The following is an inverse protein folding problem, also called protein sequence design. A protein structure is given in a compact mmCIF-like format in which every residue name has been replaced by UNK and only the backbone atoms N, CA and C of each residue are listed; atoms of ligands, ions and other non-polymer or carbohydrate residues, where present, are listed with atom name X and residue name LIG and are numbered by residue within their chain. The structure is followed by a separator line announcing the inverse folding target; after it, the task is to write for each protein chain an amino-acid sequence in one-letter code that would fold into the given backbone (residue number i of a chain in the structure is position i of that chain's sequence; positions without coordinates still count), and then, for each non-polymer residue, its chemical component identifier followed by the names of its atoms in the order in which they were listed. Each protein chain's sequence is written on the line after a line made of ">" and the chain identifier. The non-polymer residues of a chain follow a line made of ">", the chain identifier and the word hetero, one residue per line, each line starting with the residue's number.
data_IF_756531200979
#
_entry.id   IF_756531200979
#
_cell.length_a   1.000
_cell.length_b   1.000
_cell.length_c   1.000
_cell.angle_alpha   90.00
_cell.angle_beta   90.00
_cell.angle_gamma   90.00
#
_symmetry.space_group_name_H-M   'P 1'
#
loop_
_entity.id
_entity.type
_entity.pdbx_description
1 polymer ?
#
# COMPACT_ATOMS: atom_id res chain seq x y z
N UNK A 1 12.78 41.28 -36.44
CA UNK A 1 11.51 40.32 -36.57
C UNK A 1 11.05 39.65 -35.08
N UNK A 2 10.51 39.98 -34.83
CA UNK A 2 10.45 39.12 -33.32
C UNK A 2 9.38 37.70 -33.45
N UNK A 3 9.83 36.82 -32.96
CA UNK A 3 9.54 35.42 -33.13
C UNK A 3 8.63 35.06 -31.77
N UNK A 4 7.48 35.81 -31.18
CA UNK A 4 7.15 35.62 -29.97
C UNK A 4 7.16 34.06 -29.38
N UNK A 5 7.24 33.47 -28.32
CA UNK A 5 7.60 32.00 -27.97
C UNK A 5 6.14 31.97 -27.40
N UNK A 6 5.21 30.70 -27.83
CA UNK A 6 4.39 30.25 -27.47
C UNK A 6 4.88 29.29 -26.48
N UNK A 7 5.20 29.92 -24.95
CA UNK A 7 5.24 29.24 -23.87
C UNK A 7 3.77 28.51 -23.27
N UNK A 8 3.54 26.98 -23.90
CA UNK A 8 2.90 25.94 -23.60
C UNK A 8 2.85 25.83 -21.49
N UNK A 9 2.14 26.61 -20.77
CA UNK A 9 2.32 26.22 -19.64
C UNK A 9 1.36 25.03 -19.27
N UNK A 10 2.66 24.23 -18.77
CA UNK A 10 1.98 21.98 -18.85
C UNK A 10 1.19 22.61 -17.40
N UNK A 11 0.08 23.36 -17.37
CA UNK A 11 -0.85 23.00 -15.83
C UNK A 11 -0.52 21.59 -15.67
N UNK A 12 0.48 21.86 -14.71
CA UNK A 12 0.14 20.95 -13.38
C UNK A 12 -0.95 20.57 -12.69
N UNK A 13 -1.58 19.31 -12.68
CA UNK A 13 -3.15 19.23 -12.04
C UNK A 13 -2.52 18.59 -10.73
N UNK A 14 -2.44 19.31 -10.02
CA UNK A 14 -2.58 18.61 -8.25
C UNK A 14 -3.44 17.93 -8.57
N UNK A 15 -3.21 16.47 -8.41
CA UNK A 15 -3.96 15.30 -7.86
C UNK A 15 -4.09 15.33 -6.54
N UNK A 16 -4.87 16.11 -5.79
CA UNK A 16 -5.40 15.94 -4.28
C UNK A 16 -5.69 14.78 -4.29
N UNK A 17 -4.78 13.63 -3.56
CA UNK A 17 -5.75 12.64 -3.07
C UNK A 17 -6.39 13.14 -1.49
N UNK A 18 -7.55 13.14 -1.60
CA UNK A 18 -8.48 13.79 -0.61
C UNK A 18 -8.32 11.94 0.40
N UNK A 19 -7.60 12.06 1.59
CA UNK A 19 -7.96 10.88 2.26
C UNK A 19 -9.01 11.20 3.36
N UNK A 20 -10.28 11.05 2.61
CA UNK A 20 -11.17 11.10 3.49
C UNK A 20 -11.19 9.98 4.66
N UNK A 21 -11.25 10.18 6.07
CA UNK A 21 -11.23 9.72 6.98
C UNK A 21 -12.25 8.35 7.03
N UNK A 22 -11.72 7.26 7.20
CA UNK A 22 -13.02 5.92 6.98
C UNK A 22 -13.65 6.45 8.55
N UNK A 23 -14.58 6.44 8.79
CA UNK A 23 -15.67 6.97 9.60
C UNK A 23 -17.20 6.14 9.54
N UNK A 24 -17.76 5.63 8.64
CA UNK A 24 -18.65 4.68 8.38
C UNK A 24 -17.99 3.69 7.22
N UNK A 25 -17.98 2.25 7.64
CA UNK A 25 -18.08 1.44 6.86
C UNK A 25 -19.65 0.86 6.50
N UNK A 26 -20.22 1.89 6.18
CA UNK A 26 -21.81 2.00 5.07
C UNK A 26 -21.34 1.32 3.60
N UNK A 27 -21.93 0.78 3.18
CA UNK A 27 -22.11 0.11 2.39
C UNK A 27 -22.36 0.88 1.50
N UNK A 28 -21.97 1.60 0.31
CA UNK A 28 -22.14 2.10 -0.61
C UNK A 28 -23.29 2.11 -1.30
N UNK A 29 -24.10 3.00 -1.48
CA UNK A 29 -25.36 3.31 -1.84
C UNK A 29 -25.56 2.46 -3.28
N UNK A 30 -26.56 2.28 -3.64
CA UNK A 30 -26.56 1.21 -5.34
C UNK A 30 -26.38 2.30 -6.41
N UNK A 31 -26.79 3.62 -6.10
CA UNK A 31 -26.74 4.38 -6.99
C UNK A 31 -25.24 4.02 -7.42
N UNK A 32 -24.17 4.87 -6.37
CA UNK A 32 -22.97 4.88 -6.33
C UNK A 32 -21.76 3.45 -6.87
N UNK A 33 -22.88 2.09 -6.57
CA UNK A 33 -22.27 1.26 -7.09
C UNK A 33 -22.45 0.85 -8.37
N UNK A 34 -23.54 1.66 -8.81
CA UNK A 34 -24.28 1.19 -10.26
C UNK A 34 -22.99 2.62 -11.24
N UNK A 35 -22.52 3.36 -10.78
CA UNK A 35 -21.96 4.32 -11.45
C UNK A 35 -20.29 3.83 -11.38
N UNK A 36 -20.08 2.76 -10.57
CA UNK A 36 -18.68 2.24 -10.09
C UNK A 36 -18.25 1.73 -11.32
N UNK A 37 -16.70 2.02 -11.98
CA UNK A 37 -15.98 1.80 -12.61
C UNK A 37 -15.79 -0.08 -12.49
N UNK A 38 -16.76 -0.82 -13.15
CA UNK A 38 -16.15 -2.16 -13.17
C UNK A 38 -15.20 -2.63 -14.17
N UNK A 39 -13.93 -3.23 -13.91
CA UNK A 39 -12.94 -3.56 -15.21
C UNK A 39 -12.32 -4.37 -14.82
N UNK A 40 -12.76 -5.95 -15.71
CA UNK A 40 -12.57 -6.68 -15.17
C UNK A 40 -10.98 -7.52 -15.86
N UNK A 41 -10.75 -6.40 -16.91
CA UNK A 41 -8.74 -5.82 -17.39
C UNK A 41 -7.79 -5.69 -16.63
N UNK A 42 -8.77 -5.19 -15.54
CA UNK A 42 -7.06 -4.87 -14.28
C UNK A 42 -6.73 -6.37 -13.25
N UNK A 43 -5.54 -6.53 -14.10
CA UNK A 43 -4.54 -7.51 -13.23
C UNK A 43 -3.98 -6.97 -12.22
N UNK A 44 -4.67 -6.97 -10.91
CA UNK A 44 -3.20 -6.95 -9.63
C UNK A 44 -2.39 -8.02 -9.73
N UNK A 45 -0.95 -7.11 -10.12
CA UNK A 45 0.38 -7.71 -10.36
C UNK A 45 0.26 -8.74 -8.62
N UNK A 46 0.92 -10.17 -8.64
CA UNK A 46 1.16 -10.68 -7.60
C UNK A 46 2.31 -9.73 -7.18
N UNK A 47 2.55 -9.95 -5.44
CA UNK A 47 3.49 -8.87 -4.92
C UNK A 47 4.80 -9.54 -5.87
N UNK A 48 5.32 -10.89 -5.92
CA UNK A 48 6.77 -10.95 -6.80
C UNK A 48 6.77 -10.08 -8.01
N UNK A 49 5.93 -10.50 -8.66
CA UNK A 49 5.47 -9.47 -10.08
C UNK A 49 5.96 -8.31 -9.82
N UNK A 50 5.25 -7.67 -8.66
CA UNK A 50 5.75 -6.21 -8.18
C UNK A 50 7.04 -6.04 -8.23
N UNK A 51 7.54 -6.44 -7.21
CA UNK A 51 9.02 -6.25 -6.90
C UNK A 51 9.86 -6.95 -7.64
N UNK A 52 9.47 -7.68 -8.99
CA UNK A 52 10.37 -8.20 -9.91
C UNK A 52 10.17 -6.96 -11.16
N UNK A 53 9.75 -6.55 -11.05
CA UNK A 53 9.42 -4.99 -12.04
C UNK A 53 10.19 -4.01 -10.93
N UNK A 54 9.84 -3.63 -9.94
CA UNK A 54 10.56 -2.84 -9.39
C UNK A 54 12.46 -2.71 -9.48
N UNK A 55 13.05 -4.05 -9.41
CA UNK A 55 14.09 -4.45 -9.55
C UNK A 55 14.51 -4.58 -10.86
N UNK A 56 13.75 -4.21 -11.94
CA UNK A 56 14.33 -3.95 -13.37
C UNK A 56 14.92 -2.64 -13.69
N UNK A 57 14.26 -1.42 -12.87
CA UNK A 57 14.43 0.03 -12.86
C UNK A 57 15.64 0.22 -12.11
N UNK A 58 15.46 -0.17 -10.95
CA UNK A 58 16.84 0.39 -10.19
C UNK A 58 16.96 -1.23 -9.06
N UNK A 59 18.44 -1.18 -8.28
CA UNK A 59 18.71 -2.08 -6.90
C UNK A 59 18.39 -0.82 -6.27
N UNK A 60 16.80 -1.45 -5.32
CA UNK A 60 16.17 -0.91 -4.58
C UNK A 60 16.61 -1.63 -2.91
N UNK A 61 17.73 -0.53 -2.42
CA UNK A 61 17.78 -1.00 -1.42
C UNK A 61 16.90 -1.56 0.05
N UNK A 62 16.34 -2.42 -0.27
CA UNK A 62 15.13 -2.68 0.55
C UNK A 62 15.36 -2.95 2.52
N UNK A 63 16.58 -3.37 2.78
CA UNK A 63 16.61 -2.91 3.93
C UNK A 63 17.06 -1.52 4.76
N UNK A 64 17.36 -0.80 3.83
CA UNK A 64 16.85 0.86 3.99
C UNK A 64 15.34 0.87 4.29
N UNK A 65 14.53 0.21 3.44
CA UNK A 65 12.83 0.73 3.70
C UNK A 65 12.03 -0.10 4.70
N UNK A 66 12.85 -0.63 5.58
CA UNK A 66 12.37 -0.80 6.74
C UNK A 66 11.83 0.34 7.73
N UNK A 67 10.98 -0.09 8.39
CA UNK A 67 10.02 0.73 9.59
C UNK A 67 10.34 1.01 10.85
N UNK A 68 10.25 1.53 11.45
CA UNK A 68 9.57 1.33 12.88
C UNK A 68 8.72 0.43 13.42
N UNK A 69 8.98 -0.55 14.29
CA UNK A 69 8.22 -1.72 15.11
C UNK A 69 6.90 -1.15 15.46
N UNK A 70 5.64 -2.16 14.37
CA UNK A 70 4.49 -1.49 14.66
C UNK A 70 4.19 -2.02 15.91
N UNK A 71 3.27 -0.77 16.55
CA UNK A 71 2.76 -1.55 18.08
C UNK A 71 1.81 -2.73 17.76
N UNK A 72 1.73 -3.38 18.61
CA UNK A 72 0.84 -4.80 18.63
C UNK A 72 -0.43 -5.07 19.73
N UNK A 73 -0.23 -3.43 20.33
CA UNK A 73 -1.22 -3.31 21.88
C UNK A 73 -2.21 -2.18 21.19
N UNK A 74 -3.39 -3.00 20.82
CA UNK A 74 -4.35 -2.47 20.32
C UNK A 74 -5.52 -3.03 20.70
N UNK A 75 -6.82 -2.27 21.06
CA UNK A 75 -7.63 -2.35 21.46
C UNK A 75 -8.73 -2.65 20.78
N UNK A 76 -8.97 -1.94 19.44
CA UNK A 76 -9.65 -1.72 18.39
C UNK A 76 -9.60 -2.58 17.36
N UNK A 77 -10.35 -4.18 16.84
CA UNK A 77 -10.53 -4.85 15.93
C UNK A 77 -9.93 -4.06 14.69
N UNK A 78 -10.74 -2.81 13.84
CA UNK A 78 -10.70 -2.30 12.72
C UNK A 78 -9.10 -2.02 12.71
N UNK A 79 -8.79 -1.55 13.81
CA UNK A 79 -7.20 -0.79 13.79
C UNK A 79 -6.09 -1.93 13.80
N UNK A 80 -6.17 -3.47 14.26
CA UNK A 80 -5.49 -4.78 14.17
C UNK A 80 -5.49 -5.66 13.48
N UNK A 81 -6.84 -4.89 12.33
CA UNK A 81 -6.78 -5.32 10.60
C UNK A 81 -5.72 -4.52 9.50
N UNK A 82 -5.94 -3.16 10.00
CA UNK A 82 -4.87 -2.50 9.30
C UNK A 82 -3.62 -3.01 9.55
N UNK A 83 -2.94 -2.46 10.58
CA UNK A 83 -1.92 -3.20 11.16
C UNK A 83 -1.57 -4.44 10.25
N UNK A 84 -2.34 -5.53 10.51
CA UNK A 84 -2.01 -6.93 9.93
C UNK A 84 -1.59 -6.67 8.54
N UNK A 85 -2.17 -5.95 8.02
CA UNK A 85 -1.92 -5.10 6.57
C UNK A 85 -0.69 -4.84 6.47
N UNK A 86 -0.19 -4.01 7.45
CA UNK A 86 1.05 -3.43 7.17
C UNK A 86 2.49 -4.37 7.97
N UNK A 87 2.02 -5.20 8.74
CA UNK A 87 3.11 -6.30 8.97
C UNK A 87 3.05 -7.36 7.81
N UNK A 88 1.83 -7.58 7.31
CA UNK A 88 2.06 -8.11 5.81
C UNK A 88 2.94 -7.88 4.68
N UNK A 89 3.07 -6.60 4.52
CA UNK A 89 3.37 -5.74 3.51
C UNK A 89 5.14 -5.53 4.08
N UNK A 90 5.69 -5.45 5.71
CA UNK A 90 6.86 -5.62 5.98
C UNK A 90 7.46 -7.05 5.74
N UNK A 91 6.57 -8.11 5.81
CA UNK A 91 6.95 -9.11 5.99
C UNK A 91 7.84 -9.22 4.32
N UNK A 92 6.94 -9.22 3.34
CA UNK A 92 7.62 -8.61 2.32
C UNK A 92 8.35 -7.89 1.75
N UNK A 93 9.24 -6.73 2.28
CA UNK A 93 10.30 -5.85 2.22
C UNK A 93 11.53 -7.00 3.10
N UNK A 94 11.04 -7.53 4.05
CA UNK A 94 12.04 -8.49 4.99
C UNK A 94 12.62 -9.61 3.64
N UNK A 95 11.35 -10.34 3.12
CA UNK A 95 11.79 -11.20 1.98
C UNK A 95 12.88 -10.43 0.73
N UNK A 96 12.46 -9.82 0.00
CA UNK A 96 13.68 -8.91 -0.58
C UNK A 96 14.30 -8.14 -0.22
N UNK A 97 14.79 -7.56 1.41
CA UNK A 97 16.12 -7.62 1.89
C UNK A 97 17.31 -8.24 1.77
N UNK A 98 16.73 -10.04 1.84
CA UNK A 98 16.80 -11.16 2.13
C UNK A 98 17.16 -11.35 3.60
N UNK A 99 16.03 -10.97 4.29
CA UNK A 99 16.38 -10.77 6.32
C UNK A 99 15.89 -11.76 6.52
N UNK A 100 16.45 -13.25 6.68
CA UNK A 100 15.35 -14.22 7.78
C UNK A 100 15.11 -14.09 8.96
N UNK A 101 15.79 -13.43 9.72
CA UNK A 101 15.57 -13.11 11.15
C UNK A 101 14.30 -11.76 11.31
N UNK A 102 14.57 -10.85 10.07
CA UNK A 102 12.87 -9.82 10.12
C UNK A 102 11.67 -10.67 9.31
N UNK A 103 12.44 -12.09 8.76
CA UNK A 103 10.84 -12.21 7.87
C UNK A 103 10.52 -13.05 9.19
N UNK A 104 11.27 -13.97 10.22
CA UNK A 104 10.66 -14.36 11.15
C UNK A 104 9.85 -13.60 12.57
N UNK A 105 10.60 -12.64 12.84
CA UNK A 105 9.94 -11.59 13.52
C UNK A 105 8.30 -11.09 13.32
N UNK A 106 8.45 -10.91 11.86
CA UNK A 106 7.32 -10.09 11.50
C UNK A 106 6.43 -11.45 11.52
N UNK A 107 6.75 -12.33 10.63
CA UNK A 107 5.70 -13.35 10.81
C UNK A 107 5.44 -13.92 12.11
N UNK A 108 5.98 -13.81 13.33
CA UNK A 108 5.36 -14.07 14.65
C UNK A 108 4.45 -12.96 15.13
N UNK A 109 4.36 -11.77 14.64
CA UNK A 109 3.82 -10.77 15.15
C UNK A 109 2.58 -11.13 14.10
N UNK A 110 2.45 -10.54 12.47
CA UNK A 110 1.45 -11.15 12.13
C UNK A 110 0.48 -12.39 12.47
N UNK A 111 1.05 -13.79 13.25
CA UNK A 111 0.38 -14.92 13.68
C UNK A 111 -0.49 -14.02 15.11
N UNK A 112 0.48 -13.26 16.28
CA UNK A 112 -0.43 -12.72 17.44
C UNK A 112 -1.83 -11.88 16.81
N UNK A 113 -1.08 -10.78 15.73
CA UNK A 113 -2.45 -9.99 15.32
C UNK A 113 -3.51 -10.79 14.50
N UNK A 114 -3.41 -11.96 14.20
CA UNK A 114 -4.08 -12.52 13.14
C UNK A 114 -4.70 -13.33 14.48
N UNK A 115 -4.35 -13.88 15.55
CA UNK A 115 -5.46 -14.60 16.09
C UNK A 115 -6.44 -13.32 17.49
N UNK A 116 -5.78 -12.71 17.24
CA UNK A 116 -6.62 -11.10 17.77
C UNK A 116 -7.77 -10.78 16.98
N UNK A 117 -8.06 -11.34 15.61
CA UNK A 117 -9.10 -11.02 14.64
C UNK A 117 -10.57 -12.35 14.51
N UNK A 118 -10.04 -13.00 15.45
CA UNK A 118 -10.98 -14.25 15.21
C UNK A 118 -10.00 -15.19 14.63
#
# INVERSE_FOLDING_TARGET
>A
MIRFAKLGMLTLGTVVFAASGATDTGRLPADQLAKAARSDSISIPTPGELFAALGKSEKTNWSGQYRGPMPVTYSNRAQIALNLGGLIADGFIAVEAKDSQQVKNIGSDIIKLAKALG
#
